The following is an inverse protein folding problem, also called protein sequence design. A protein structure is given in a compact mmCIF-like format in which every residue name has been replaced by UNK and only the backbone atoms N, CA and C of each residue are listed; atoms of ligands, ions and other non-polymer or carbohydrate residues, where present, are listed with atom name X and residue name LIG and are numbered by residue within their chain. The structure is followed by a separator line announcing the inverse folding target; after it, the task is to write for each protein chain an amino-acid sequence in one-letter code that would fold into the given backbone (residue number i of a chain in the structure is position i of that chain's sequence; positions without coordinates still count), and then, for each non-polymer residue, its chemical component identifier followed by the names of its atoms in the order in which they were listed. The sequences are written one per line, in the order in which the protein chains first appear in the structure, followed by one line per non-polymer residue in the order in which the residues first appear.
data_IF_984559966624
#
_entry.id   IF_984559966624
#
_cell.length_a   1.000
_cell.length_b   1.000
_cell.length_c   1.000
_cell.angle_alpha   90.00
_cell.angle_beta   90.00
_cell.angle_gamma   90.00
#
_symmetry.space_group_name_H-M   'P 1'
#
loop_
_entity.id
_entity.type
_entity.pdbx_description
1 polymer ?
#
# COMPACT_ATOMS: atom_id res chain seq x y z
N UNK A 1 21.54 17.25 34.02
CA UNK A 1 21.41 16.96 32.44
C UNK A 1 20.27 16.05 32.28
N UNK A 2 19.30 16.71 31.80
CA UNK A 2 18.07 15.33 31.94
C UNK A 2 17.99 14.49 30.33
N UNK A 3 18.86 13.42 30.60
CA UNK A 3 18.99 12.53 29.31
C UNK A 3 17.30 12.23 28.99
N UNK A 4 17.30 13.20 27.82
CA UNK A 4 15.97 13.21 27.31
C UNK A 4 15.76 11.34 26.19
N UNK A 5 15.64 10.86 26.78
CA UNK A 5 15.47 9.60 25.90
C UNK A 5 13.71 9.68 24.83
N UNK A 6 14.27 10.28 24.31
CA UNK A 6 13.02 10.35 22.88
C UNK A 6 12.78 9.13 23.11
N UNK A 7 12.07 8.52 23.57
CA UNK A 7 11.98 6.97 22.29
C UNK A 7 11.79 7.13 21.01
N UNK A 8 12.28 5.94 20.91
CA UNK A 8 12.30 5.71 19.23
C UNK A 8 10.94 5.30 18.90
N UNK A 9 10.50 6.22 18.10
CA UNK A 9 8.94 5.43 17.87
C UNK A 9 9.09 4.65 16.77
N UNK A 10 9.00 3.70 17.20
CA UNK A 10 8.73 1.82 16.21
C UNK A 10 7.97 2.66 15.15
N UNK A 11 7.31 3.65 14.43
CA UNK A 11 6.77 3.73 13.01
C UNK A 11 8.28 4.45 12.79
N UNK A 12 8.80 5.41 13.46
CA UNK A 12 10.24 5.92 12.78
C UNK A 12 11.52 4.45 12.17
N UNK A 13 11.75 3.64 12.58
CA UNK A 13 12.24 2.68 12.75
C UNK A 13 12.29 1.98 11.62
N UNK A 14 10.78 1.32 11.33
CA UNK A 14 9.84 0.37 10.43
C UNK A 14 10.58 1.21 9.55
N UNK A 15 10.14 2.94 9.45
CA UNK A 15 9.74 3.67 8.33
C UNK A 15 10.89 3.87 7.40
N UNK A 16 12.06 3.77 8.18
CA UNK A 16 13.61 3.87 7.81
C UNK A 16 14.41 2.60 7.27
N UNK A 17 13.49 1.40 7.56
CA UNK A 17 13.88 0.24 7.14
C UNK A 17 13.13 -0.16 6.19
N UNK A 18 12.08 0.47 5.79
CA UNK A 18 10.87 0.47 4.50
C UNK A 18 11.69 -0.44 3.59
N UNK A 19 12.49 0.12 2.62
CA UNK A 19 13.11 -0.07 1.44
C UNK A 19 13.59 -1.60 1.44
N UNK A 20 14.49 -2.07 2.98
CA UNK A 20 14.92 -3.39 3.34
C UNK A 20 14.12 -4.19 3.61
N UNK A 21 13.01 -4.41 3.84
CA UNK A 21 12.05 -4.88 4.33
C UNK A 21 10.93 -5.26 3.00
N UNK A 22 10.81 -4.30 2.08
CA UNK A 22 10.14 -4.78 0.98
C UNK A 22 10.89 -5.51 0.01
N UNK A 23 12.65 -4.96 -0.27
CA UNK A 23 13.20 -5.96 -1.10
C UNK A 23 13.09 -7.11 -0.67
N UNK A 24 13.43 -7.21 0.79
CA UNK A 24 13.35 -9.15 1.23
C UNK A 24 12.34 -9.26 1.12
N UNK A 25 10.73 -9.02 1.24
CA UNK A 25 9.52 -9.14 0.53
C UNK A 25 9.65 -9.96 -0.85
N UNK A 26 9.76 -8.59 -1.66
CA UNK A 26 9.72 -9.22 -3.02
C UNK A 26 10.97 -10.04 -3.18
N UNK A 27 12.28 -10.54 -2.84
CA UNK A 27 12.95 -11.52 -3.24
C UNK A 27 12.69 -12.78 -2.70
N UNK A 28 11.61 -12.41 -1.47
CA UNK A 28 10.97 -13.78 -0.86
C UNK A 28 9.62 -14.33 -1.81
N UNK A 29 8.95 -13.44 -2.51
CA UNK A 29 8.50 -13.62 -3.63
C UNK A 29 8.86 -14.41 -5.05
N UNK A 30 9.28 -13.63 -5.75
CA UNK A 30 10.10 -13.49 -6.75
C UNK A 30 11.57 -14.63 -6.87
N UNK A 31 12.54 -14.76 -5.98
CA UNK A 31 13.31 -15.42 -5.91
C UNK A 31 14.37 -14.73 -7.15
N UNK A 32 14.82 -13.36 -6.92
CA UNK A 32 15.92 -12.26 -7.34
C UNK A 32 16.92 -12.65 -7.19
N UNK A 33 17.89 -12.59 -8.74
CA UNK A 33 19.32 -12.42 -8.90
C UNK A 33 19.64 -11.42 -7.83
N UNK A 34 20.89 -11.37 -7.81
CA UNK A 34 21.97 -10.53 -6.46
C UNK A 34 21.46 -9.26 -7.38
N UNK A 35 21.97 -9.28 -9.00
CA UNK A 35 21.75 -7.96 -9.38
C UNK A 35 20.59 -7.24 -9.69
N UNK A 36 19.46 -8.21 -9.12
CA UNK A 36 18.00 -7.62 -9.40
C UNK A 36 17.83 -7.14 -8.04
N UNK A 37 17.92 -7.75 -7.48
CA UNK A 37 17.91 -7.07 -5.75
C UNK A 37 18.69 -6.54 -4.88
N UNK A 38 19.43 -5.99 -6.11
CA UNK A 38 20.64 -4.59 -5.74
C UNK A 38 20.01 -3.22 -6.20
N UNK A 39 19.33 -3.75 -7.53
CA UNK A 39 18.47 -2.77 -8.21
C UNK A 39 17.42 -2.47 -7.64
N UNK A 40 16.27 -3.19 -6.83
CA UNK A 40 15.17 -3.33 -6.76
C UNK A 40 15.19 -2.46 -4.84
N UNK A 41 16.64 -2.39 -4.36
CA UNK A 41 16.95 -1.50 -3.25
C UNK A 41 17.01 -0.13 -3.81
N UNK A 42 18.08 0.13 -4.45
CA UNK A 42 17.97 1.38 -5.10
C UNK A 42 16.73 1.84 -5.57
N UNK A 43 15.57 1.49 -6.57
CA UNK A 43 14.46 1.62 -6.70
C UNK A 43 13.89 2.35 -5.40
N UNK A 44 13.82 1.23 -4.33
CA UNK A 44 12.73 1.58 -3.96
C UNK A 44 13.48 3.09 -2.47
N UNK A 45 14.92 2.80 -2.15
CA UNK A 45 15.66 3.72 -1.56
C UNK A 45 14.80 5.04 -2.51
N UNK A 46 15.22 5.30 -3.74
CA UNK A 46 14.33 6.40 -4.46
C UNK A 46 13.00 6.89 -4.31
N UNK A 47 12.15 6.00 -3.64
CA UNK A 47 10.93 5.91 -3.70
C UNK A 47 10.27 6.20 -2.47
N UNK A 48 11.45 5.90 -1.54
CA UNK A 48 11.47 6.05 -0.20
C UNK A 48 11.24 8.07 0.20
N UNK A 49 12.52 7.90 -0.53
CA UNK A 49 13.05 9.67 -0.45
C UNK A 49 12.03 10.38 -1.11
N UNK A 50 11.29 10.21 -2.16
CA UNK A 50 9.98 10.81 -3.20
C UNK A 50 8.79 10.96 -1.83
N UNK A 51 8.36 9.63 -1.36
CA UNK A 51 7.54 9.43 -0.19
C UNK A 51 7.77 10.33 0.97
N UNK A 52 9.04 10.55 1.43
CA UNK A 52 9.23 11.32 2.70
C UNK A 52 9.13 12.95 2.13
N UNK A 53 9.19 13.20 1.01
CA UNK A 53 9.34 14.78 0.91
C UNK A 53 7.92 15.40 0.09
N UNK A 54 7.11 14.25 -0.28
CA UNK A 54 5.97 14.48 -1.26
C UNK A 54 4.88 13.93 -0.15
N UNK A 55 4.80 12.55 0.19
CA UNK A 55 3.39 11.80 0.53
C UNK A 55 3.52 11.95 2.36
N UNK A 56 4.77 11.78 2.94
CA UNK A 56 4.85 12.18 4.35
C UNK A 56 3.44 13.83 4.64
N UNK A 57 4.04 14.61 4.35
CA UNK A 57 3.59 15.92 4.59
C UNK A 57 1.83 15.58 4.24
N UNK A 58 1.58 15.58 3.42
CA UNK A 58 0.19 14.92 3.25
C UNK A 58 -0.58 14.27 3.34
N UNK A 59 0.02 13.17 3.80
CA UNK A 59 -0.49 12.43 5.42
C UNK A 59 -0.86 12.95 6.49
N UNK A 60 0.30 13.75 7.00
CA UNK A 60 0.33 14.49 8.11
C UNK A 60 -1.17 15.51 7.79
N UNK A 61 -1.29 16.14 6.41
CA UNK A 61 -2.63 16.92 6.32
C UNK A 61 -4.14 16.26 6.93
N UNK A 62 -3.60 14.88 6.15
CA UNK A 62 -5.40 14.55 6.84
C UNK A 62 -5.13 13.83 7.94
N UNK A 63 -4.12 13.54 8.80
CA UNK A 63 -4.14 13.42 10.26
C UNK A 63 -4.45 14.80 10.78
N UNK A 64 -3.86 15.83 10.43
CA UNK A 64 -4.70 16.87 10.91
C UNK A 64 -6.60 17.13 11.19
N UNK A 65 -7.04 16.83 9.47
CA UNK A 65 -8.16 16.79 9.27
C UNK A 65 -9.34 15.99 10.74
N UNK A 66 -8.17 14.68 10.47
CA UNK A 66 -8.78 13.54 11.36
C UNK A 66 -8.88 14.44 13.05
N UNK A 67 -7.85 15.12 13.30
CA UNK A 67 -7.78 15.61 14.64
C UNK A 67 -9.34 16.18 14.97
N UNK A 68 -9.22 17.10 13.86
CA UNK A 68 -10.18 17.66 14.12
C UNK A 68 -11.95 17.07 14.31
N UNK A 69 -11.98 16.00 13.05
CA UNK A 69 -12.90 15.02 13.00
C UNK A 69 -13.56 14.34 14.73
N UNK A 70 -12.12 14.29 15.21
CA UNK A 70 -12.04 13.26 16.38
C UNK A 70 -12.64 13.99 17.65
N UNK A 71 -12.30 15.24 17.68
CA UNK A 71 -12.62 16.03 18.82
C UNK A 71 -14.01 15.85 19.28
N UNK A 72 -15.32 15.71 18.24
CA UNK A 72 -16.26 16.19 18.15
C UNK A 72 -17.01 14.69 18.17
N UNK A 73 -18.39 14.44 17.48
CA UNK A 73 -19.27 13.25 16.72
C UNK A 73 -18.61 13.58 15.23
N UNK A 74 -18.53 12.27 14.63
CA UNK A 74 -18.50 12.29 12.94
C UNK A 74 -19.64 11.69 12.50
N UNK A 75 -20.09 12.03 11.14
CA UNK A 75 -21.14 11.12 10.33
C UNK A 75 -20.04 9.96 9.35
N UNK A 76 -21.30 9.01 8.81
CA UNK A 76 -20.70 8.22 8.42
C UNK A 76 -19.76 8.64 7.27
N UNK A 77 -20.70 10.02 6.51
CA UNK A 77 -20.24 10.45 5.30
C UNK A 77 -18.67 11.18 5.28
N UNK A 78 -18.54 11.63 6.50
CA UNK A 78 -17.13 11.98 6.94
C UNK A 78 -16.07 11.21 7.08
N UNK A 79 -16.18 9.93 7.35
CA UNK A 79 -15.24 8.76 7.68
C UNK A 79 -15.05 8.63 6.53
N UNK A 80 -16.10 8.41 5.52
CA UNK A 80 -15.91 7.59 4.16
C UNK A 80 -15.31 9.18 2.94
N UNK A 81 -15.86 10.43 3.14
CA UNK A 81 -14.57 11.16 2.80
C UNK A 81 -13.26 10.82 2.92
N UNK A 82 -12.64 11.04 4.39
CA UNK A 82 -11.30 10.09 4.35
C UNK A 82 -11.09 9.11 4.22
N UNK A 83 -11.87 8.46 4.28
CA UNK A 83 -11.40 6.81 3.80
C UNK A 83 -11.14 7.08 2.02
N UNK A 84 -11.57 7.66 1.08
CA UNK A 84 -11.54 7.57 -0.19
C UNK A 84 -10.24 8.76 -0.16
N UNK A 85 -9.93 9.92 0.85
CA UNK A 85 -8.73 10.29 0.18
C UNK A 85 -7.41 9.79 0.63
N UNK A 86 -7.12 8.88 1.66
CA UNK A 86 -6.62 7.85 2.02
C UNK A 86 -5.93 7.32 0.82
N UNK A 87 -7.08 6.70 0.23
CA UNK A 87 -7.60 5.37 -1.06
C UNK A 87 -6.40 6.20 -2.19
N UNK A 88 -6.40 7.54 -2.13
CA UNK A 88 -6.23 8.38 -3.34
C UNK A 88 -4.53 8.31 -3.29
N UNK A 89 -4.14 8.89 -1.89
CA UNK A 89 -3.00 8.87 -1.29
C UNK A 89 -2.08 7.69 -1.68
N UNK A 90 -2.77 6.60 -1.41
CA UNK A 90 -2.13 5.28 -2.03
C UNK A 90 -2.03 5.46 -3.07
N UNK A 91 -2.71 5.16 -4.43
CA UNK A 91 -2.84 4.86 -5.34
C UNK A 91 -1.74 6.18 -5.96
N UNK A 92 -1.26 7.27 -5.42
CA UNK A 92 -0.40 8.28 -5.57
C UNK A 92 1.24 7.56 -6.06
N UNK A 93 1.22 6.64 -4.70
CA UNK A 93 2.25 5.95 -3.53
C UNK A 93 2.63 4.82 -5.24
N UNK A 94 1.75 4.16 -5.33
CA UNK A 94 1.65 3.19 -6.92
C UNK A 94 2.21 3.98 -7.66
N UNK A 95 1.56 5.07 -8.43
CA UNK A 95 1.57 5.30 -9.45
C UNK A 95 3.02 6.12 -9.90
N UNK A 96 3.48 6.40 -8.29
CA UNK A 96 5.04 6.93 -8.70
C UNK A 96 6.15 5.09 -8.96
N UNK A 97 5.71 4.46 -7.81
CA UNK A 97 6.30 2.66 -8.13
C UNK A 97 6.42 2.39 -9.25
N UNK A 98 4.76 2.67 -10.20
CA UNK A 98 5.24 1.44 -11.24
C UNK A 98 6.39 1.68 -12.42
N UNK A 99 6.78 3.53 -12.41
CA UNK A 99 7.89 3.30 -13.95
C UNK A 99 9.24 2.74 -13.10
N UNK A 100 9.42 2.85 -11.85
CA UNK A 100 10.47 1.87 -11.08
C UNK A 100 10.54 0.68 -10.97
N UNK A 101 9.73 -0.07 -11.07
CA UNK A 101 9.91 -1.34 -11.20
C UNK A 101 9.59 -2.07 -12.25
N UNK A 102 9.55 -0.85 -13.75
CA UNK A 102 8.77 -1.68 -14.64
C UNK A 102 9.45 -2.54 -15.45
N UNK A 103 10.79 -2.19 -15.22
CA UNK A 103 12.10 -2.89 -15.67
C UNK A 103 11.94 -4.80 -15.57
N UNK A 104 11.40 -4.99 -13.88
CA UNK A 104 11.24 -6.11 -13.48
C UNK A 104 11.15 -7.03 -14.09
N UNK A 105 9.46 -6.63 -14.82
CA UNK A 105 8.83 -7.43 -15.54
C UNK A 105 9.47 -8.35 -16.74
N UNK A 106 10.23 -7.68 -17.58
CA UNK A 106 11.06 -7.73 -18.43
C UNK A 106 11.76 -8.85 -18.24
N UNK A 107 12.47 -8.91 -16.73
CA UNK A 107 13.93 -9.13 -16.36
C UNK A 107 13.87 -10.89 -15.48
N UNK A 108 12.56 -11.07 -15.24
CA UNK A 108 12.30 -12.17 -14.61
C UNK A 108 12.41 -13.53 -15.33
N UNK A 109 13.18 -14.24 -15.46
CA UNK A 109 13.42 -15.75 -15.83
C UNK A 109 12.56 -16.13 -15.93
N UNK A 110 12.02 -17.13 -17.04
CA UNK A 110 10.72 -18.09 -17.12
C UNK A 110 10.93 -19.31 -15.79
N UNK A 111 12.43 -19.73 -15.12
CA UNK A 111 12.12 -20.16 -14.06
C UNK A 111 11.38 -19.57 -12.60
N UNK A 112 11.72 -18.32 -12.65
CA UNK A 112 11.10 -17.23 -11.81
C UNK A 112 9.58 -17.21 -11.86
N UNK A 113 9.36 -16.86 -12.81
CA UNK A 113 7.88 -17.39 -13.48
C UNK A 113 6.93 -18.51 -12.76
N UNK A 114 7.50 -19.90 -13.05
CA UNK A 114 7.23 -20.97 -13.31
C UNK A 114 7.50 -21.48 -11.26
N UNK A 115 7.70 -20.60 -10.96
CA UNK A 115 8.15 -20.72 -9.56
C UNK A 115 6.87 -19.82 -8.83
N UNK A 116 6.26 -18.90 -9.40
CA UNK A 116 4.79 -17.85 -8.83
C UNK A 116 3.47 -18.68 -9.22
N UNK A 117 3.64 -19.52 -10.14
CA UNK A 117 2.75 -20.37 -10.79
C UNK A 117 2.45 -21.45 -10.02
N UNK A 118 4.01 -21.95 -9.27
CA UNK A 118 4.04 -23.08 -7.95
C UNK A 118 2.97 -22.64 -6.96
N UNK A 119 3.52 -21.13 -6.31
CA UNK A 119 3.01 -20.31 -5.18
C UNK A 119 2.01 -20.36 -5.14
N UNK A 120 0.96 -20.09 -6.54
CA UNK A 120 -0.68 -19.85 -6.81
C UNK A 120 -1.32 -21.11 -6.19
N UNK A 121 -0.46 -22.28 -6.99
CA UNK A 121 -1.30 -23.64 -6.80
C UNK A 121 -1.17 -23.90 -5.07
N UNK A 122 -0.11 -23.07 -4.36
CA UNK A 122 0.08 -23.97 -3.00
C UNK A 122 -0.83 -23.19 -2.03
N UNK A 123 -1.74 -21.92 -2.53
CA UNK A 123 -2.20 -20.77 -1.31
C UNK A 123 -3.60 -21.59 -0.87
N UNK A 124 -3.44 -21.58 0.54
CA UNK A 124 -4.93 -22.19 1.09
C UNK A 124 -5.08 -21.00 2.18
N UNK A 125 -6.20 -20.50 1.47
CA UNK A 125 -7.09 -19.74 2.71
C UNK A 125 -8.67 -19.34 2.57
N UNK A 126 -9.68 -19.54 3.20
CA UNK A 126 -10.64 -19.50 2.95
C UNK A 126 -11.51 -18.39 3.86
N UNK A 127 -11.70 -17.86 2.89
CA UNK A 127 -13.11 -16.71 2.54
C UNK A 127 -13.07 -16.18 1.13
N UNK A 128 -14.16 -17.19 0.60
CA UNK A 128 -14.85 -17.66 -0.72
C UNK A 128 -14.34 -15.78 -1.46
N UNK A 129 -14.58 -15.20 -1.38
CA UNK A 129 -14.98 -13.91 -2.00
C UNK A 129 -13.62 -13.16 -2.70
N UNK A 130 -12.61 -12.71 -1.23
CA UNK A 130 -11.85 -12.32 -1.07
C UNK A 130 -10.48 -13.26 -1.68
N UNK A 131 -10.79 -14.57 -1.53
CA UNK A 131 -9.69 -15.59 -1.88
C UNK A 131 -9.88 -15.64 -3.44
N UNK A 132 -11.20 -15.99 -3.78
CA UNK A 132 -11.34 -15.72 -5.35
C UNK A 132 -10.88 -14.41 -5.91
N UNK A 133 -10.72 -13.36 -5.35
CA UNK A 133 -10.01 -11.77 -6.09
C UNK A 133 -8.84 -12.28 -5.89
N UNK A 134 -8.04 -12.66 -4.61
CA UNK A 134 -6.76 -12.71 -4.94
C UNK A 134 -6.30 -14.10 -5.71
N UNK A 135 -6.77 -14.76 -6.19
CA UNK A 135 -6.53 -15.72 -6.97
C UNK A 135 -6.45 -15.21 -8.23
N UNK A 136 -7.90 -14.54 -8.44
CA UNK A 136 -8.03 -13.85 -9.76
C UNK A 136 -6.65 -13.04 -10.35
N UNK A 137 -6.07 -12.42 -9.52
CA UNK A 137 -5.24 -11.00 -9.56
C UNK A 137 -3.42 -11.95 -9.76
N UNK A 138 -3.53 -12.98 -8.78
CA UNK A 138 -2.15 -13.37 -9.27
C UNK A 138 -2.18 -14.34 -10.86
N UNK A 139 -3.52 -14.98 -10.74
CA UNK A 139 -3.64 -15.40 -12.16
C UNK A 139 -3.27 -14.72 -13.34
N UNK A 140 -3.71 -13.33 -13.14
CA UNK A 140 -3.59 -12.18 -13.94
C UNK A 140 -1.70 -11.28 -14.19
N UNK A 141 -1.36 -11.58 -12.82
CA UNK A 141 -0.39 -11.41 -13.00
C UNK A 141 0.74 -12.21 -13.53
N UNK A 142 0.90 -13.73 -13.53
CA UNK A 142 0.85 -14.84 -13.87
C UNK A 142 0.82 -14.57 -15.27
N UNK A 143 -0.14 -14.48 -16.09
CA UNK A 143 -0.73 -13.94 -17.64
C UNK A 143 0.39 -13.20 -17.71
N UNK A 144 0.25 -12.23 -17.51
CA UNK A 144 0.90 -10.81 -17.41
C UNK A 144 2.86 -11.26 -18.13
N UNK A 145 3.19 -11.64 -17.35
CA UNK A 145 4.48 -11.98 -16.92
C UNK A 145 5.14 -13.20 -18.31
N UNK A 146 4.03 -14.22 -18.07
CA UNK A 146 4.02 -14.86 -19.95
C UNK A 146 3.77 -14.34 -21.03
N UNK A 147 3.07 -13.25 -20.82
CA UNK A 147 3.19 -12.73 -22.57
C UNK A 147 4.53 -11.47 -22.61
N UNK A 148 4.59 -11.18 -21.61
CA UNK A 148 6.20 -10.36 -21.46
C UNK A 148 7.50 -11.21 -21.80
N UNK A 149 7.22 -12.79 -21.33
CA UNK A 149 8.31 -12.89 -21.32
C UNK A 149 8.68 -13.74 -23.14
N UNK A 150 7.21 -13.37 -23.82
CA UNK A 150 7.13 -13.84 -25.19
C UNK A 150 8.15 -12.74 -26.53
N UNK A 151 8.61 -11.52 -25.57
CA UNK A 151 8.74 -10.64 -26.76
C UNK A 151 9.11 -9.19 -25.43
N UNK A 152 10.06 -10.11 -24.38
CA UNK A 152 10.89 -8.71 -23.50
C UNK A 152 11.88 -7.85 -24.10
N UNK A 153 12.07 -7.62 -25.18
CA UNK A 153 12.39 -6.59 -25.68
C UNK A 153 11.21 -5.65 -26.15
N UNK A 154 10.27 -5.89 -26.31
CA UNK A 154 9.58 -4.71 -26.39
C UNK A 154 8.65 -3.96 -25.57
N UNK A 155 9.34 -2.93 -25.06
CA UNK A 155 9.09 -2.28 -23.55
C UNK A 155 7.91 -1.39 -23.22
N UNK A 156 7.68 -1.01 -25.08
CA UNK A 156 6.47 -0.44 -24.94
C UNK A 156 5.20 -1.17 -24.30
N UNK A 157 5.18 -2.47 -24.90
CA UNK A 157 4.04 -3.83 -24.81
C UNK A 157 4.36 -4.32 -23.36
N UNK A 158 5.67 -4.06 -22.78
CA UNK A 158 5.65 -4.65 -21.33
C UNK A 158 5.05 -3.49 -20.33
N UNK A 159 4.85 -1.93 -20.92
CA UNK A 159 4.17 -0.53 -19.86
C UNK A 159 2.74 -0.79 -20.00
N UNK A 160 2.42 -1.49 -21.37
CA UNK A 160 0.85 -0.99 -21.37
C UNK A 160 0.66 -2.46 -20.53
N UNK A 161 1.08 -3.65 -20.59
CA UNK A 161 0.55 -4.85 -19.96
C UNK A 161 0.45 -4.70 -18.65
N UNK A 162 1.52 -4.14 -18.07
CA UNK A 162 1.99 -3.80 -16.62
C UNK A 162 1.04 -2.61 -16.59
N UNK A 163 0.84 -1.84 -16.65
CA UNK A 163 -0.32 -0.63 -16.52
C UNK A 163 -1.50 -0.88 -16.27
N UNK A 164 -1.85 -1.57 -17.47
CA UNK A 164 -3.63 -2.31 -17.38
C UNK A 164 -3.51 -3.54 -15.93
N UNK A 165 -2.24 -4.18 -15.81
CA UNK A 165 -2.80 -5.34 -14.67
C UNK A 165 -2.80 -4.41 -13.32
N UNK A 166 -1.58 -3.48 -12.94
CA UNK A 166 -2.03 -2.36 -12.29
C UNK A 166 -3.54 -2.05 -12.10
N UNK A 167 -3.91 -1.14 -13.09
CA UNK A 167 -5.66 -0.81 -13.12
C UNK A 167 -6.94 -1.74 -12.23
N UNK A 168 -6.18 -3.17 -13.30
CA UNK A 168 -7.28 -4.57 -12.71
C UNK A 168 -6.75 -5.15 -11.17
N UNK A 169 -5.61 -4.54 -10.84
CA UNK A 169 -5.37 -4.74 -9.27
C UNK A 169 -5.73 -3.56 -8.70
N UNK A 170 -5.46 -2.60 -9.13
CA UNK A 170 -6.55 -1.50 -8.17
C UNK A 170 -7.95 -1.57 -8.12
N UNK A 171 -8.54 -2.09 -9.37
CA UNK A 171 -10.23 -1.90 -9.47
C UNK A 171 -9.94 -3.29 -9.85
N UNK A 172 -10.75 -4.57 -9.33
CA UNK A 172 -11.44 -5.31 -9.74
C UNK A 172 -12.12 -5.12 -11.00
N UNK A 173 -11.66 -6.11 -12.08
CA UNK A 173 -13.11 -6.16 -12.98
C UNK A 173 -14.25 -7.06 -12.79
N UNK A 174 -14.43 -7.58 -11.95
CA UNK A 174 -15.50 -8.29 -11.15
C UNK A 174 -16.35 -7.57 -10.66
N UNK A 175 -17.60 -7.26 -11.02
CA UNK A 175 -18.75 -6.33 -10.85
C UNK A 175 -18.92 -6.71 -9.76
N UNK A 176 -19.17 -8.14 -9.17
CA UNK A 176 -19.74 -8.71 -7.50
C UNK A 176 -18.92 -8.58 -6.68
N UNK A 177 -17.79 -8.48 -7.16
CA UNK A 177 -16.82 -8.06 -6.66
C UNK A 177 -16.49 -6.36 -5.51
N UNK A 178 -16.57 -5.71 -7.17
CA UNK A 178 -16.57 -4.17 -7.05
C UNK A 178 -17.51 -3.79 -5.51
N UNK A 179 -19.00 -4.64 -6.58
CA UNK A 179 -20.61 -4.22 -4.83
C UNK A 179 -19.66 -4.20 -3.86
N UNK A 180 -19.26 -5.86 -3.81
CA UNK A 180 -19.05 -6.41 -2.42
C UNK A 180 -18.07 -5.22 -1.37
N UNK A 181 -17.10 -5.12 -2.17
CA UNK A 181 -15.93 -4.35 -1.43
C UNK A 181 -16.62 -2.57 -1.24
N UNK A 182 -17.20 -1.98 -2.24
CA UNK A 182 -18.15 -0.66 -1.99
C UNK A 182 -18.72 -1.03 -0.84
N UNK A 183 -19.41 -2.45 -0.80
CA UNK A 183 -20.58 -2.60 0.63
C UNK A 183 -19.32 -2.22 1.88
N UNK A 184 -18.46 -2.96 1.89
CA UNK A 184 -17.45 -2.97 3.25
C UNK A 184 -16.68 -1.91 3.40
N UNK A 185 -16.84 -1.07 2.49
CA UNK A 185 -16.32 0.25 3.17
C UNK A 185 -17.37 1.32 3.44
N UNK A 186 -18.65 1.05 2.96
CA UNK A 186 -19.33 2.01 2.58
C UNK A 186 -20.57 2.00 4.67
N UNK A 187 -20.21 0.03 4.98
CA UNK A 187 -20.66 -0.36 6.15
C UNK A 187 -19.57 0.11 7.29
N UNK A 188 -18.43 -0.29 7.12
CA UNK A 188 -17.62 0.35 7.63
C UNK A 188 -17.40 1.63 8.13
N UNK A 189 -18.00 2.45 7.27
CA UNK A 189 -17.86 3.72 7.68
C UNK A 189 -18.83 4.54 9.04
N UNK A 190 -19.81 3.57 8.62
CA UNK A 190 -21.00 3.70 9.07
C UNK A 190 -21.04 3.20 10.88
N UNK A 191 -20.21 2.13 10.72
CA UNK A 191 -19.58 1.16 11.79
C UNK A 191 -18.52 2.25 12.62
N UNK A 192 -17.49 2.90 12.29
CA UNK A 192 -16.14 3.44 12.47
C UNK A 192 -17.34 4.74 13.32
N UNK A 193 -18.36 5.72 12.58
CA UNK A 193 -18.75 6.77 12.92
C UNK A 193 -19.95 6.43 14.73
N UNK A 194 -20.25 5.29 14.30
CA UNK A 194 -21.23 4.90 15.59
C UNK A 194 -20.23 4.66 16.72
N UNK A 195 -19.12 3.84 16.44
CA UNK A 195 -18.21 3.49 17.47
C UNK A 195 -17.77 4.35 17.99
N UNK A 196 -16.97 5.49 17.15
CA UNK A 196 -16.86 6.92 17.64
C UNK A 196 -17.60 7.78 18.32
N UNK A 197 -19.00 7.93 18.19
CA UNK A 197 -19.16 8.59 18.70
C UNK A 197 -20.15 8.24 20.11
N UNK A 198 -19.81 6.81 20.21
CA UNK A 198 -20.33 6.30 21.55
C UNK A 198 -18.90 6.35 22.48
N UNK A 199 -17.80 7.02 22.13
CA UNK A 199 -16.42 7.28 22.92
C UNK A 199 -16.77 8.47 24.16
N UNK A 200 -16.20 8.56 25.42
CA UNK A 200 -16.26 9.33 26.05
C UNK A 200 -15.45 10.36 25.92
N UNK A 201 -15.71 11.74 26.28
CA UNK A 201 -14.57 12.77 26.16
C UNK A 201 -13.30 12.42 25.82
N UNK A 202 -13.35 11.88 27.23
CA UNK A 202 -11.74 11.63 27.06
C UNK A 202 -11.17 10.23 26.49
N UNK A 203 -11.64 9.25 26.06
CA UNK A 203 -11.47 8.56 25.17
C UNK A 203 -11.15 9.63 23.71
N UNK A 204 -11.82 10.38 22.76
CA UNK A 204 -11.59 11.45 22.15
C UNK A 204 -10.33 12.23 22.24
N UNK A 205 -10.13 12.90 23.76
CA UNK A 205 -9.28 13.60 23.79
C UNK A 205 -7.80 12.48 23.69
N UNK A 206 -7.78 11.47 23.92
CA UNK A 206 -6.76 10.27 24.02
C UNK A 206 -6.68 10.20 22.06
N UNK A 207 -7.78 9.61 21.58
CA UNK A 207 -7.72 9.94 20.21
C UNK A 207 -7.01 10.92 19.22
N UNK A 208 -7.01 12.24 19.51
CA UNK A 208 -6.91 13.00 19.26
C UNK A 208 -5.47 13.43 19.21
N UNK A 209 -5.13 13.24 20.56
CA UNK A 209 -3.90 12.95 20.96
C UNK A 209 -2.50 12.23 20.05
N UNK A 210 -3.58 11.27 19.76
CA UNK A 210 -2.91 9.41 19.15
C UNK A 210 -2.61 10.60 17.27
N UNK A 211 -3.36 10.75 16.79
CA UNK A 211 -3.51 11.21 15.79
C UNK A 211 -2.54 12.09 15.62
N UNK A 212 -2.14 13.40 16.69
CA UNK A 212 -1.37 14.53 16.40
C UNK A 212 0.10 13.75 16.42
N UNK A 213 0.38 12.73 17.48
CA UNK A 213 1.52 11.67 17.85
C UNK A 213 2.13 11.65 16.37
N UNK A 214 1.22 10.78 15.57
CA UNK A 214 1.01 10.41 14.49
C UNK A 214 2.04 11.66 13.09
N UNK A 215 1.03 12.72 13.55
CA UNK A 215 1.12 13.84 12.51
C UNK A 215 2.71 14.13 12.88
N UNK A 216 2.74 14.55 13.78
CA UNK A 216 4.47 15.17 13.99
C UNK A 216 5.58 14.10 13.24
N UNK A 217 5.06 12.96 13.75
CA UNK A 217 6.55 11.49 13.77
C UNK A 217 6.07 11.68 12.16
N UNK A 218 4.74 11.90 10.76
CA UNK A 218 5.48 11.86 10.11
C UNK A 218 6.39 13.52 9.26
N UNK A 219 5.72 14.43 10.07
CA UNK A 219 6.82 15.61 9.79
C UNK A 219 8.13 15.60 9.76
N UNK A 220 8.40 15.17 11.31
CA UNK A 220 9.44 14.19 11.75
C UNK A 220 10.77 14.19 10.53
N UNK A 221 9.66 12.39 9.92
CA UNK A 221 10.46 11.55 9.50
C UNK A 221 10.45 12.54 7.62
N UNK A 222 9.54 13.82 7.51
CA UNK A 222 9.66 14.73 6.29
C UNK A 222 10.54 15.27 6.29
N UNK A 223 11.20 15.57 6.96
CA UNK A 223 12.18 17.04 7.53
C UNK A 223 14.33 16.33 7.60
N UNK A 224 14.02 14.46 7.34
CA UNK A 224 15.31 13.79 7.67
C UNK A 224 15.92 13.66 6.47
#
# INVERSE_FOLDING_TARGET
MALLLQGCSTVKLAYNQAPQLMAWQINRYLGLSDAQNERVRDELDDLQQWHRDTMLPQHAQVLQKVQRQLADGITAQQACSTYAEIRTQFDQVVSQAEPKMLWLASQLTDSQIRQLERKQADSNADWRKAYNERLRRQKDLVQVLQTVARDRQNTAQTKTLVREYLARFNQSPDPAYRSYAQTLVTEGCGGFAQVHNATTPAQRVKAVASAKSYEQDFMTLAAQ
#
